data_IF_781921523170
#
_entry.id   IF_781921523170
#
_cell.length_a   1.000
_cell.length_b   1.000
_cell.length_c   1.000
_cell.angle_alpha   90.00
_cell.angle_beta   90.00
_cell.angle_gamma   90.00
#
_symmetry.space_group_name_H-M   'P 1'
#
loop_
_entity.id
_entity.type
_entity.pdbx_description
1 polymer ?
#
# COMPACT_ATOMS: atom_id res chain seq x y z
N UNK A 1 12.48 15.36 4.86
CA UNK A 1 11.94 14.41 3.79
C UNK A 1 13.20 13.30 3.38
N UNK A 2 12.35 12.44 3.02
CA UNK A 2 12.90 10.97 2.60
C UNK A 2 12.21 10.33 1.24
N UNK A 3 12.95 10.05 -0.05
CA UNK A 3 12.85 9.54 -1.23
C UNK A 3 13.32 8.36 -1.44
N UNK A 4 12.45 7.27 -1.65
CA UNK A 4 12.83 5.68 -2.01
C UNK A 4 12.40 5.60 -2.91
N UNK A 5 13.23 5.23 -4.45
CA UNK A 5 13.34 5.10 -5.52
C UNK A 5 13.70 4.11 -5.93
N UNK A 6 12.64 3.00 -6.35
CA UNK A 6 13.06 1.79 -6.81
C UNK A 6 12.43 0.79 -7.12
N UNK A 7 12.22 -0.57 -7.02
CA UNK A 7 10.95 -1.59 -6.97
C UNK A 7 10.74 -1.50 -5.96
N UNK A 8 9.34 -2.12 -5.67
CA UNK A 8 8.82 -2.10 -4.66
C UNK A 8 7.60 -3.22 -4.92
N UNK A 9 7.58 -4.10 -3.42
CA UNK A 9 6.85 -5.20 -3.54
C UNK A 9 5.51 -5.03 -2.15
N UNK A 10 5.53 -3.96 -1.85
CA UNK A 10 4.89 -3.85 -0.53
C UNK A 10 5.41 -4.37 0.34
N UNK A 11 4.60 -4.90 1.55
CA UNK A 11 5.10 -5.42 2.87
C UNK A 11 5.57 -6.94 2.39
N UNK A 12 5.28 -7.71 1.22
CA UNK A 12 5.26 -9.18 1.06
C UNK A 12 6.87 -9.18 0.76
N UNK A 13 7.60 -10.25 2.29
CA UNK A 13 8.86 -10.70 2.16
C UNK A 13 9.31 -11.52 0.80
N UNK A 14 10.67 -11.06 0.28
CA UNK A 14 11.35 -11.88 -0.60
C UNK A 14 11.37 -13.16 -0.61
N UNK A 15 11.37 -13.45 0.59
CA UNK A 15 11.60 -15.37 0.40
C UNK A 15 10.16 -15.89 -0.12
N UNK A 16 9.09 -15.09 0.12
CA UNK A 16 7.49 -15.38 -0.78
C UNK A 16 7.05 -14.99 -2.17
N UNK A 17 8.20 -14.02 -2.24
CA UNK A 17 7.88 -13.95 -3.88
C UNK A 17 8.95 -14.60 -4.84
N UNK A 18 10.15 -15.11 -4.60
CA UNK A 18 10.87 -15.83 -5.20
C UNK A 18 10.05 -17.41 -5.72
N UNK A 19 9.04 -17.87 -4.52
CA UNK A 19 8.25 -18.89 -4.86
C UNK A 19 6.95 -18.93 -5.79
N UNK A 20 6.89 -17.85 -5.49
CA UNK A 20 5.23 -17.96 -6.10
C UNK A 20 5.16 -16.72 -7.53
N UNK A 21 5.91 -16.00 -8.07
CA UNK A 21 5.64 -15.38 -8.43
C UNK A 21 6.70 -15.26 -9.85
N UNK A 22 6.19 -15.55 -10.89
CA UNK A 22 6.90 -15.46 -12.20
C UNK A 22 6.69 -14.36 -12.22
N UNK A 23 7.36 -13.08 -12.00
CA UNK A 23 7.21 -11.83 -12.12
C UNK A 23 8.34 -11.20 -12.82
N UNK A 24 8.13 -10.09 -13.92
CA UNK A 24 8.95 -9.48 -14.10
C UNK A 24 9.72 -8.67 -12.68
N UNK A 25 11.40 -8.61 -12.79
CA UNK A 25 12.93 -8.08 -11.50
C UNK A 25 11.93 -7.29 -10.97
N UNK A 26 10.65 -6.99 -10.20
CA UNK A 26 10.28 -6.13 -9.50
C UNK A 26 10.29 -6.62 -8.38
N UNK A 27 11.15 -6.22 -7.35
CA UNK A 27 10.93 -7.00 -6.10
C UNK A 27 11.46 -5.99 -5.20
N UNK A 28 10.83 -5.54 -3.67
CA UNK A 28 11.17 -5.13 -2.28
C UNK A 28 11.70 -3.38 -2.62
N UNK A 29 12.00 -2.70 -1.41
CA UNK A 29 12.74 -1.51 -1.82
C UNK A 29 13.82 -1.81 -1.68
N UNK A 30 14.01 -1.34 -2.75
CA UNK A 30 16.48 -1.97 -2.84
C UNK A 30 16.66 -2.90 -2.70
N UNK A 31 17.36 -3.30 -4.34
CA UNK A 31 17.34 -4.67 -4.24
C UNK A 31 19.37 -4.31 -4.63
N UNK A 32 19.98 -4.47 -3.82
CA UNK A 32 21.49 -4.71 -4.26
C UNK A 32 21.88 -6.62 -4.25
N UNK A 33 22.16 -6.14 -5.92
CA UNK A 33 22.51 -8.27 -5.96
C UNK A 33 21.42 -8.78 -5.77
N UNK A 34 21.46 -9.98 -4.74
CA UNK A 34 20.71 -11.08 -4.27
C UNK A 34 20.07 -10.38 -2.73
N UNK A 35 20.28 -9.23 -2.74
CA UNK A 35 20.43 -8.48 -1.48
C UNK A 35 19.13 -7.65 -1.65
N UNK A 36 18.36 -7.94 -0.60
CA UNK A 36 16.76 -6.76 -0.48
C UNK A 36 16.53 -6.61 0.74
N UNK A 37 16.11 -5.23 0.91
CA UNK A 37 15.56 -4.42 2.14
C UNK A 37 14.38 -4.62 2.22
N UNK A 38 14.06 -5.59 3.19
CA UNK A 38 12.67 -5.65 3.91
C UNK A 38 12.17 -4.52 4.33
N UNK A 39 10.24 -4.28 4.69
CA UNK A 39 10.14 -3.26 5.13
C UNK A 39 9.89 -3.06 7.11
N UNK A 40 10.75 -4.33 7.74
CA UNK A 40 10.60 -4.11 8.95
C UNK A 40 11.90 -3.80 9.22
N UNK A 41 12.82 -4.36 8.79
CA UNK A 41 14.10 -4.03 8.76
C UNK A 41 14.74 -2.34 8.03
N UNK A 42 13.71 -2.04 7.15
CA UNK A 42 13.88 -0.55 6.96
C UNK A 42 13.36 0.24 7.88
N UNK A 43 12.46 -0.10 8.53
CA UNK A 43 11.77 0.22 9.76
C UNK A 43 13.00 0.57 11.04
N UNK A 44 13.45 -0.42 10.78
CA UNK A 44 14.28 -0.32 12.55
C UNK A 44 15.67 0.29 11.74
N UNK A 45 15.75 0.28 10.70
CA UNK A 45 16.94 1.20 10.15
C UNK A 45 17.08 2.94 10.00
N UNK A 46 16.00 3.16 10.02
CA UNK A 46 15.30 4.51 10.29
C UNK A 46 14.63 4.59 11.64
N UNK A 47 15.00 4.25 12.48
CA UNK A 47 14.34 4.07 14.06
C UNK A 47 15.58 5.22 14.46
N UNK A 48 14.78 6.03 15.69
CA UNK A 48 15.41 7.10 16.32
C UNK A 48 15.58 8.44 15.09
N UNK A 49 15.31 8.10 13.63
CA UNK A 49 15.56 9.33 12.68
C UNK A 49 13.46 9.86 12.54
N UNK A 50 13.71 11.00 12.39
CA UNK A 50 11.98 11.39 12.63
C UNK A 50 12.37 12.56 11.10
N UNK A 51 11.45 11.74 10.06
CA UNK A 51 10.88 12.68 8.59
C UNK A 51 9.49 13.17 8.67
N UNK A 52 9.87 14.00 8.28
CA UNK A 52 8.27 15.02 7.68
C UNK A 52 7.02 14.12 6.96
N UNK A 53 8.03 13.52 6.00
CA UNK A 53 7.12 12.67 4.97
C UNK A 53 8.91 11.24 4.25
N UNK A 54 7.89 10.61 3.91
CA UNK A 54 8.56 9.65 3.01
C UNK A 54 7.65 9.75 1.80
N UNK A 55 8.44 9.32 1.10
CA UNK A 55 7.85 9.16 -0.73
C UNK A 55 8.76 7.87 -1.19
N UNK A 56 7.31 7.11 -1.57
CA UNK A 56 8.22 6.17 -2.09
C UNK A 56 7.71 5.79 -3.67
N UNK A 57 8.91 5.93 -4.32
CA UNK A 57 8.80 6.44 -5.88
C UNK A 57 8.99 4.59 -6.11
N UNK A 58 8.14 3.92 -6.11
CA UNK A 58 7.57 2.27 -5.73
C UNK A 58 6.70 1.64 -5.77
N UNK A 59 6.41 0.41 -6.17
CA UNK A 59 5.19 -0.52 -6.76
C UNK A 59 4.61 -1.14 -4.90
N UNK A 60 3.65 -0.86 -5.51
CA UNK A 60 2.63 -1.17 -4.26
C UNK A 60 2.84 -0.80 -2.92
N UNK A 61 3.84 0.08 -2.69
CA UNK A 61 4.29 0.72 -1.16
C UNK A 61 2.63 1.21 -0.36
N UNK A 62 1.80 1.42 -1.10
CA UNK A 62 0.44 1.85 -0.14
C UNK A 62 -0.20 0.52 0.44
N UNK A 63 0.75 -0.34 0.63
CA UNK A 63 -0.03 -1.33 1.65
C UNK A 63 -0.35 -1.42 2.73
N UNK A 64 -1.25 -1.16 3.57
CA UNK A 64 -1.30 -0.95 4.82
C UNK A 64 -0.23 -1.75 5.85
N UNK A 65 0.39 -2.80 5.98
CA UNK A 65 0.91 -3.63 6.59
C UNK A 65 2.11 -3.11 6.07
N UNK A 66 2.78 -3.00 4.78
CA UNK A 66 4.10 -1.75 4.85
C UNK A 66 3.92 -0.35 5.51
N UNK A 67 3.09 0.60 5.64
CA UNK A 67 2.82 2.15 6.09
C UNK A 67 2.57 1.85 7.50
N UNK A 68 2.27 0.68 8.26
CA UNK A 68 2.06 0.24 9.75
C UNK A 68 3.67 0.24 9.90
N UNK A 69 4.44 -0.76 9.39
CA UNK A 69 5.43 -0.71 10.26
C UNK A 69 6.09 0.75 10.00
N UNK A 70 5.97 1.48 9.09
CA UNK A 70 6.87 2.86 8.95
C UNK A 70 6.10 3.98 9.78
N UNK A 71 4.73 3.59 10.36
CA UNK A 71 4.45 4.76 10.89
C UNK A 71 4.68 6.11 12.14
N UNK A 72 6.26 4.99 12.48
CA UNK A 72 6.89 5.89 13.73
C UNK A 72 8.23 6.23 13.06
N UNK A 73 8.07 6.71 11.61
CA UNK A 73 9.30 7.20 11.55
C UNK A 73 9.29 8.30 11.00
N UNK A 74 7.94 8.77 10.33
CA UNK A 74 7.49 9.82 9.54
C UNK A 74 6.28 10.04 9.83
N UNK A 75 5.95 11.47 9.20
CA UNK A 75 4.56 11.91 9.68
C UNK A 75 3.25 11.93 8.62
N UNK A 76 4.12 11.59 7.65
CA UNK A 76 3.18 11.41 6.19
C UNK A 76 4.25 10.53 5.07
N UNK A 77 3.20 9.79 4.72
CA UNK A 77 3.64 8.41 3.77
C UNK A 77 3.02 9.04 2.75
N UNK A 78 3.88 9.07 1.40
CA UNK A 78 3.40 9.05 0.14
C UNK A 78 3.68 8.11 -0.69
N UNK A 79 2.66 7.00 -1.17
CA UNK A 79 3.15 5.76 -2.27
C UNK A 79 1.58 5.68 -2.94
N UNK A 80 2.14 4.57 -3.65
CA UNK A 80 1.47 4.21 -4.80
C UNK A 80 0.58 2.42 -4.07
N UNK A 81 -0.84 2.35 -4.34
CA UNK A 81 -1.01 1.02 -4.12
C UNK A 81 -0.88 0.20 -4.86
N UNK A 82 -0.72 0.89 -6.45
CA UNK A 82 -0.11 -0.37 -7.92
C UNK A 82 0.96 -0.05 -8.22
N UNK A 83 1.28 -0.45 -9.10
CA UNK A 83 2.54 -0.68 -9.70
C UNK A 83 2.65 1.28 -10.00
N UNK A 84 4.01 1.69 -10.17
CA UNK A 84 4.52 2.60 -10.38
C UNK A 84 4.88 2.61 -11.84
N UNK A 85 5.01 3.38 -13.06
CA UNK A 85 5.82 3.22 -14.30
C UNK A 85 7.13 3.68 -14.02
N UNK A 86 7.80 3.19 -15.13
CA UNK A 86 9.12 3.51 -15.04
C UNK A 86 9.65 4.87 -15.06
N UNK A 87 9.09 5.90 -15.66
CA UNK A 87 9.55 6.96 -15.33
C UNK A 87 9.28 7.91 -13.75
N UNK A 88 8.76 6.98 -12.64
CA UNK A 88 8.45 7.32 -11.53
C UNK A 88 8.13 8.87 -11.34
N UNK A 89 8.41 9.93 -10.15
CA UNK A 89 7.53 10.84 -9.78
C UNK A 89 8.26 11.80 -10.78
N UNK A 90 7.40 12.78 -11.18
CA UNK A 90 7.93 13.99 -12.00
C UNK A 90 9.00 15.22 -10.86
N UNK A 91 9.97 14.76 -10.68
CA UNK A 91 10.70 15.19 -10.09
C UNK A 91 11.42 16.63 -10.21
N UNK A 92 11.31 16.82 -11.84
CA UNK A 92 11.60 17.86 -11.87
C UNK A 92 10.36 18.80 -11.50
N UNK A 93 9.14 18.98 -11.68
CA UNK A 93 7.88 19.66 -11.05
C UNK A 93 7.69 19.58 -9.24
N UNK A 94 7.99 18.13 -8.90
CA UNK A 94 7.22 18.22 -7.18
C UNK A 94 8.68 18.56 -6.86
N UNK A 95 9.85 18.81 -6.79
CA UNK A 95 11.22 19.09 -5.83
C UNK A 95 11.01 20.62 -5.12
N UNK A 96 10.40 21.41 -5.79
CA UNK A 96 10.08 22.62 -5.12
C UNK A 96 8.79 22.44 -3.95
N UNK A 97 7.67 21.67 -4.03
CA UNK A 97 6.90 21.54 -3.76
C UNK A 97 7.33 20.37 -2.29
N UNK A 98 8.18 19.45 -2.74
CA UNK A 98 8.74 18.64 -1.08
C UNK A 98 9.22 19.71 -0.28
N UNK A 99 10.12 20.36 -0.64
CA UNK A 99 10.92 21.58 -0.21
C UNK A 99 9.75 22.43 0.60
N UNK A 100 8.68 22.90 0.25
CA UNK A 100 7.95 23.90 0.89
C UNK A 100 6.56 22.45 1.51
N UNK A 101 6.97 21.52 1.61
CA UNK A 101 6.19 20.39 2.15
C UNK A 101 4.55 20.52 1.66
N UNK A 102 4.48 20.93 0.21
CA UNK A 102 2.96 20.92 -0.06
C UNK A 102 3.22 19.81 -0.90
N UNK A 103 3.08 18.31 0.11
CA UNK A 103 2.85 17.28 -0.29
C UNK A 103 1.58 16.58 -0.86
N UNK A 104 0.42 17.54 -1.00
CA UNK A 104 -0.80 17.01 -1.75
C UNK A 104 -0.68 18.18 -3.06
N UNK A 105 0.21 18.94 -3.47
CA UNK A 105 0.81 19.22 -4.93
C UNK A 105 1.54 18.73 -5.56
N UNK A 106 2.29 18.09 -4.88
CA UNK A 106 3.22 16.82 -5.16
C UNK A 106 2.67 15.41 -5.59
N UNK A 107 1.66 14.81 -5.25
CA UNK A 107 0.58 13.86 -5.53
C UNK A 107 -0.02 14.45 -6.71
N UNK A 108 -0.78 15.74 -6.85
CA UNK A 108 -1.18 16.24 -7.50
C UNK A 108 -0.75 16.16 -9.18
N UNK A 109 0.49 16.78 -9.08
CA UNK A 109 1.71 16.88 -10.00
C UNK A 109 1.83 15.47 -10.52
N UNK A 110 2.40 14.48 -9.92
CA UNK A 110 2.27 12.95 -9.87
C UNK A 110 0.82 12.44 -11.33
N UNK A 111 0.04 12.72 -10.57
CA UNK A 111 -1.19 12.24 -10.80
C UNK A 111 -1.70 13.00 -12.57
N UNK A 112 -1.29 14.31 -12.36
CA UNK A 112 -1.40 15.27 -13.46
C UNK A 112 -0.42 14.16 -14.62
N UNK A 113 0.95 14.27 -14.40
CA UNK A 113 1.28 13.40 -15.49
C UNK A 113 1.06 11.96 -16.15
N UNK A 114 0.24 11.43 -15.16
CA UNK A 114 0.03 10.22 -15.41
C UNK A 114 -1.50 9.91 -16.01
N UNK A 115 -2.39 10.90 -16.05
CA UNK A 115 -3.75 10.82 -15.65
C UNK A 115 -4.15 10.51 -17.45
N UNK A 116 -3.33 10.56 -18.34
CA UNK A 116 -3.88 9.41 -19.92
C UNK A 116 -3.24 8.38 -19.62
N UNK A 117 -2.95 7.47 -18.96
CA UNK A 117 -2.07 6.76 -18.95
C UNK A 117 -2.10 5.57 -17.52
N UNK A 118 -1.70 5.33 -16.69
CA UNK A 118 -1.67 4.49 -15.48
C UNK A 118 -1.41 5.18 -13.99
N UNK A 119 -2.23 5.71 -13.32
CA UNK A 119 -1.05 6.36 -11.69
C UNK A 119 -2.19 6.02 -10.82
N UNK A 120 -1.60 5.61 -9.85
CA UNK A 120 -2.61 5.86 -8.34
C UNK A 120 -1.31 6.40 -7.41
N UNK A 121 -1.85 7.22 -6.29
CA UNK A 121 -1.20 7.80 -5.52
C UNK A 121 -2.20 8.26 -4.28
N UNK A 122 -1.33 8.02 -2.64
CA UNK A 122 -1.82 8.14 -1.47
C UNK A 122 -1.16 8.67 -0.60
N UNK A 123 -1.72 9.78 -0.19
CA UNK A 123 -1.01 10.60 0.60
C UNK A 123 -1.49 10.44 2.21
N UNK A 124 -0.39 9.46 3.17
CA UNK A 124 -1.33 8.98 4.34
C UNK A 124 -0.79 9.88 5.69
N UNK A 125 -1.28 10.26 6.97
CA UNK A 125 -0.51 11.00 7.93
C UNK A 125 -0.68 9.52 9.09
N UNK A 126 0.77 9.61 8.86
CA UNK A 126 1.35 8.20 9.72
C UNK A 126 0.46 7.69 11.41
N UNK A 127 0.54 9.25 12.39
CA UNK A 127 -0.15 9.01 13.26
C UNK A 127 -1.77 8.88 13.49
N UNK A 128 -2.62 8.30 12.43
CA UNK A 128 -4.01 8.13 12.43
C UNK A 128 -3.98 6.46 11.98
N UNK A 129 -2.65 5.73 11.25
CA UNK A 129 -2.80 4.50 11.66
C UNK A 129 -3.27 3.74 12.35
N UNK A 130 -2.91 4.07 13.79
CA UNK A 130 -3.29 3.00 15.13
C UNK A 130 -5.21 3.57 15.42
N UNK A 131 -5.51 4.82 15.14
CA UNK A 131 -6.72 4.51 15.18
C UNK A 131 -7.60 3.84 14.17
N UNK A 132 -7.01 3.94 12.58
CA UNK A 132 -7.31 2.89 11.62
C UNK A 132 -7.09 1.57 11.87
N UNK A 133 -6.13 1.02 12.63
CA UNK A 133 -5.97 -0.21 12.77
C UNK A 133 -7.23 -0.88 14.20
N UNK A 134 -7.58 -0.42 14.95
CA UNK A 134 -8.32 -0.09 16.27
C UNK A 134 -10.08 0.07 15.33
N UNK A 135 -10.05 0.82 14.52
CA UNK A 135 -11.43 0.99 13.47
C UNK A 135 -11.56 -1.09 13.07
N UNK A 136 -10.44 -1.35 12.24
CA UNK A 136 -10.41 -2.60 11.40
C UNK A 136 -11.04 -3.63 12.44
N UNK A 137 -9.94 -3.56 13.92
CA UNK A 137 -9.95 -4.19 14.44
C UNK A 137 -11.19 -4.72 15.19
N UNK A 138 -12.20 -3.79 15.20
CA UNK A 138 -13.30 -3.85 16.09
C UNK A 138 -14.43 -4.78 14.69
N UNK A 139 -14.25 -4.07 13.46
CA UNK A 139 -14.67 -5.06 12.36
C UNK A 139 -14.45 -6.37 12.49
N UNK A 140 -13.00 -6.55 12.42
CA UNK A 140 -12.91 -8.32 12.51
C UNK A 140 -13.36 -8.99 13.97
N UNK A 141 -13.25 -8.23 14.78
CA UNK A 141 -14.09 -8.84 15.66
C UNK A 141 -15.22 -9.04 15.76
N UNK A 142 -15.89 -8.36 15.29
CA UNK A 142 -17.30 -8.33 15.44
C UNK A 142 -17.52 -9.27 14.20
N UNK A 143 -17.31 -9.57 13.35
CA UNK A 143 -17.41 -10.76 11.81
C UNK A 143 -16.83 -11.87 11.86
N UNK A 144 -15.97 -12.10 12.81
CA UNK A 144 -15.39 -13.53 13.36
C UNK A 144 -14.68 -14.00 11.72
N UNK A 145 -14.94 -15.05 11.62
CA UNK A 145 -14.44 -15.85 10.60
C UNK A 145 -15.12 -15.59 9.28
N UNK A 146 -15.89 -14.72 8.95
CA UNK A 146 -16.56 -14.34 7.45
C UNK A 146 -15.92 -14.69 6.60
N UNK A 147 -16.05 -15.38 5.54
CA UNK A 147 -15.43 -15.72 3.76
C UNK A 147 -16.13 -14.19 3.26
N UNK A 148 -15.11 -13.93 2.66
CA UNK A 148 -15.86 -12.65 1.41
C UNK A 148 -15.70 -13.29 0.25
N UNK A 149 -16.34 -12.62 -0.74
CA UNK A 149 -16.29 -13.09 -2.58
C UNK A 149 -14.87 -12.51 -2.64
N UNK A 150 -13.71 -12.52 -2.92
CA UNK A 150 -12.85 -11.99 -3.25
C UNK A 150 -12.69 -11.39 -4.69
N UNK A 151 -13.83 -11.90 -5.75
CA UNK A 151 -13.66 -11.54 -7.19
C UNK A 151 -14.46 -10.90 -7.30
N UNK A 152 -15.31 -9.83 -6.10
CA UNK A 152 -15.92 -8.56 -6.47
C UNK A 152 -15.14 -7.17 -5.43
N UNK A 153 -14.07 -7.76 -4.75
CA UNK A 153 -13.07 -7.00 -4.46
C UNK A 153 -11.91 -6.15 -5.52
N UNK A 154 -11.71 -4.74 -4.91
CA UNK A 154 -11.07 -4.62 -6.40
C UNK A 154 -9.71 -5.31 -5.82
N UNK A 155 -8.66 -5.72 -6.80
CA UNK A 155 -7.15 -5.83 -6.81
C UNK A 155 -6.59 -4.22 -7.46
N UNK A 156 -4.89 -4.61 -7.13
CA UNK A 156 -4.26 -3.52 -7.32
C UNK A 156 -2.91 -4.07 -8.17
N UNK A 157 -3.07 -5.51 -8.59
CA UNK A 157 -2.32 -6.25 -9.64
C UNK A 157 -2.75 -6.97 -10.38
N UNK A 158 -2.27 -7.83 -11.41
CA UNK A 158 -3.12 -8.68 -12.25
C UNK A 158 -2.29 -9.90 -11.71
N UNK A 159 -2.26 -10.37 -10.98
CA UNK A 159 -2.78 -11.99 -10.64
C UNK A 159 -3.92 -12.17 -10.23
N UNK A 160 -4.24 -13.68 -10.38
CA UNK A 160 -5.78 -14.00 -9.92
C UNK A 160 -4.96 -15.23 -8.77
N UNK A 161 -5.57 -15.33 -7.56
CA UNK A 161 -6.13 -14.64 -6.89
C UNK A 161 -5.43 -13.23 -7.00
N UNK A 162 -5.71 -12.18 -6.10
CA UNK A 162 -4.99 -11.11 -6.10
C UNK A 162 -4.11 -11.53 -4.82
N UNK A 163 -3.19 -10.50 -4.33
CA UNK A 163 -2.04 -10.43 -3.13
C UNK A 163 -2.17 -8.73 -2.36
N UNK A 164 -2.78 -7.74 -3.41
CA UNK A 164 -3.14 -6.58 -2.79
C UNK A 164 -4.93 -6.17 -3.33
N UNK A 165 -5.29 -5.87 -2.28
CA UNK A 165 -7.08 -5.61 -2.28
C UNK A 165 -7.01 -4.25 -1.90
N UNK A 166 -7.79 -3.09 -2.58
CA UNK A 166 -8.89 -2.24 -2.03
C UNK A 166 -9.27 -2.63 -0.17
N UNK A 167 -8.91 -1.83 0.58
CA UNK A 167 -9.24 -2.08 2.35
C UNK A 167 -10.54 -1.55 2.35
N UNK A 168 -10.57 -0.58 1.60
CA UNK A 168 -12.55 -0.05 2.07
C UNK A 168 -13.37 -1.05 1.86
N UNK A 169 -13.32 -1.83 0.17
CA UNK A 169 -13.46 -2.70 -0.35
C UNK A 169 -13.90 -3.89 0.59
N UNK A 170 -12.86 -4.02 0.70
CA UNK A 170 -12.71 -5.46 1.92
C UNK A 170 -13.41 -5.36 3.21
N UNK A 171 -13.44 -4.20 3.98
CA UNK A 171 -14.51 -3.56 5.29
C UNK A 171 -15.77 -3.91 4.94
N UNK A 172 -16.39 -3.29 3.59
CA UNK A 172 -17.67 -2.99 3.03
C UNK A 172 -18.33 -4.75 2.96
N UNK A 173 -17.00 -5.58 2.15
CA UNK A 173 -17.59 -6.80 2.08
C UNK A 173 -17.92 -7.57 3.94
N UNK A 174 -17.32 -7.30 4.52
CA UNK A 174 -17.24 -7.82 5.85
C UNK A 174 -18.60 -7.68 6.34
N UNK A 175 -18.85 -5.84 6.30
CA UNK A 175 -20.36 -5.69 7.47
C UNK A 175 -20.67 -4.46 6.63
N UNK A 176 -22.04 -3.74 6.97
CA UNK A 176 -22.38 -2.63 7.02
C UNK A 176 -22.72 -1.52 7.45
N UNK A 177 -22.06 -1.95 8.82
CA UNK A 177 -21.92 -0.71 9.79
C UNK A 177 -20.30 -0.92 9.57
N UNK A 178 -19.87 0.81 8.57
CA UNK A 178 -18.77 0.94 7.99
C UNK A 178 -17.87 2.17 8.71
N UNK A 179 -19.22 3.35 9.25
CA UNK A 179 -18.73 4.51 9.83
C UNK A 179 -17.56 4.95 10.44
N UNK A 180 -17.39 3.99 11.16
CA UNK A 180 -16.59 4.16 12.40
C UNK A 180 -14.97 3.83 11.86
N UNK A 181 -15.25 2.99 10.59
CA UNK A 181 -13.91 2.53 9.91
C UNK A 181 -13.83 3.91 8.83
N UNK A 182 -14.99 4.40 8.21
CA UNK A 182 -14.64 5.20 7.24
C UNK A 182 -14.51 6.54 7.96
N UNK A 183 -14.69 6.97 8.95
CA UNK A 183 -14.33 8.06 9.57
C UNK A 183 -12.85 7.98 9.58
N UNK A 184 -12.33 6.74 10.19
CA UNK A 184 -10.50 6.20 10.94
C UNK A 184 -10.00 6.63 9.44
N UNK A 185 -10.69 5.90 8.17
CA UNK A 185 -9.45 5.98 7.35
C UNK A 185 -9.19 7.34 6.32
N UNK A 186 -10.77 8.29 6.14
CA UNK A 186 -10.83 9.44 5.95
C UNK A 186 -9.47 10.36 6.62
N UNK A 187 -9.62 10.40 7.90
CA UNK A 187 -8.54 10.76 9.02
C UNK A 187 -7.03 10.12 8.48
N UNK A 188 -6.90 8.99 8.46
CA UNK A 188 -5.25 8.70 7.40
C UNK A 188 -5.19 8.73 6.39
N UNK A 189 -6.05 8.78 5.02
CA UNK A 189 -5.70 9.12 3.52
C UNK A 189 -6.12 10.12 3.63
N UNK A 190 -5.71 11.08 3.71
CA UNK A 190 -6.09 13.00 3.46
C UNK A 190 -5.86 13.53 1.95
N UNK A 191 -5.31 12.19 1.18
CA UNK A 191 -5.57 12.74 -0.06
C UNK A 191 -4.95 11.21 -0.65
N UNK A 192 -6.21 11.18 -1.80
CA UNK A 192 -5.70 10.16 -2.96
C UNK A 192 -6.32 10.57 -3.82
N UNK A 193 -6.15 9.85 -5.25
CA UNK A 193 -6.50 10.08 -6.98
C UNK A 193 -5.67 9.03 -7.44
N UNK A 194 -7.10 8.69 -8.74
CA UNK A 194 -6.45 7.16 -9.28
C UNK A 194 -6.77 7.68 -10.87
N UNK A 195 -6.28 6.54 -11.83
CA UNK A 195 -6.56 7.04 -13.09
C UNK A 195 -7.52 5.82 -13.41
N UNK A 196 -8.58 6.10 -14.18
CA UNK A 196 -10.03 4.86 -14.27
C UNK A 196 -9.47 3.59 -14.60
N UNK A 197 -8.03 3.45 -15.09
CA UNK A 197 -7.38 1.96 -15.29
C UNK A 197 -5.61 2.23 -14.65
N UNK A 198 -5.53 0.94 -14.03
CA UNK A 198 -4.05 1.05 -14.07
C UNK A 198 -3.34 -0.17 -15.08
N UNK A 199 -2.33 -0.12 -15.37
CA UNK A 199 -1.50 -0.93 -15.94
C UNK A 199 -0.60 -1.63 -15.09
N UNK A 200 -1.02 -3.02 -15.21
CA UNK A 200 -0.30 -4.28 -14.55
C UNK A 200 0.73 -4.93 -15.34
N UNK A 201 1.85 -5.20 -15.03
CA UNK A 201 3.26 -5.51 -15.40
C UNK A 201 3.36 -7.21 -15.15
N UNK A 202 2.47 -7.93 -14.26
CA UNK A 202 2.55 -8.93 -14.11
C UNK A 202 1.17 -9.87 -15.49
N UNK A 203 0.11 -9.08 -15.50
CA UNK A 203 -0.92 -9.71 -16.64
C UNK A 203 -0.46 -9.13 -17.61
N UNK A 204 0.46 -7.61 -18.08
CA UNK A 204 0.65 -6.95 -19.24
C UNK A 204 -0.40 -6.61 -19.83
N UNK A 205 -1.61 -6.07 -18.83
CA UNK A 205 -2.94 -5.89 -19.70
C UNK A 205 -3.49 -4.09 -18.63
N UNK A 206 -3.81 -3.29 -18.84
CA UNK A 206 -4.56 -2.15 -18.32
C UNK A 206 -5.59 -3.42 -17.61
N UNK A 207 -5.82 -2.96 -16.14
CA UNK A 207 -6.90 -3.33 -15.39
C UNK A 207 -8.03 -2.47 -14.76
N UNK A 208 -8.64 -2.07 -14.93
CA UNK A 208 -10.42 -1.02 -14.33
C UNK A 208 -10.07 -0.90 -13.10
N UNK A 209 -9.90 0.50 -12.70
CA UNK A 209 -10.11 0.71 -11.28
C UNK A 209 -11.04 2.02 -10.76
N UNK A 210 -12.24 1.48 -11.38
CA UNK A 210 -13.47 2.63 -11.05
C UNK A 210 -13.51 3.20 -9.38
N UNK A 211 -13.21 2.92 -8.84
CA UNK A 211 -12.47 3.47 -7.18
C UNK A 211 -11.28 2.76 -6.64
N UNK A 212 -10.70 3.53 -5.90
CA UNK A 212 -9.88 3.59 -5.03
C UNK A 212 -9.84 4.03 -3.78
N UNK A 213 -9.65 3.11 -2.94
CA UNK A 213 -9.32 4.00 -1.33
C UNK A 213 -8.14 4.50 -0.66
N UNK A 214 -6.69 3.82 -2.07
CA UNK A 214 -5.65 4.23 -1.67
C UNK A 214 -4.86 3.81 -0.76
N UNK A 215 -4.84 2.58 -0.31
CA UNK A 215 -4.61 1.45 0.57
C UNK A 215 -4.72 0.39 0.09
N UNK A 216 -3.87 -0.29 -0.20
CA UNK A 216 -4.25 -1.84 0.03
C UNK A 216 -3.97 -2.81 1.15
N UNK A 217 -4.42 -4.24 1.20
CA UNK A 217 -4.37 -4.86 2.30
C UNK A 217 -4.35 -6.78 1.57
N UNK A 218 -3.89 -7.20 2.53
CA UNK A 218 -3.88 -8.26 1.92
C UNK A 218 -4.88 -9.24 2.84
N UNK A 219 -5.76 -10.14 2.04
CA UNK A 219 -6.52 -11.19 2.12
C UNK A 219 -6.37 -12.08 2.82
N UNK A 220 -6.74 -12.73 4.07
CA UNK A 220 -6.20 -14.28 4.31
C UNK A 220 -7.91 -14.74 3.54
N UNK A 221 -6.98 -15.89 2.68
CA UNK A 221 -8.11 -16.94 2.02
C UNK A 221 -7.79 -18.40 1.93
N UNK A 222 -6.67 -18.84 2.58
CA UNK A 222 -5.87 -19.78 2.76
C UNK A 222 -5.22 -20.15 1.05
N UNK A 223 -5.13 -19.36 0.05
CA UNK A 223 -4.61 -19.51 -1.44
C UNK A 223 -3.50 -19.97 -1.59
N UNK A 224 -2.62 -18.95 -0.46
CA UNK A 224 -1.53 -18.38 -0.35
C UNK A 224 -1.08 -18.66 0.94
N UNK A 225 -0.63 -19.82 1.50
CA UNK A 225 -0.82 -20.16 2.95
C UNK A 225 1.11 -19.93 3.48
N UNK A 226 2.07 -19.58 2.37
CA UNK A 226 3.01 -19.05 3.10
C UNK A 226 3.00 -17.70 3.26
N UNK A 227 2.36 -16.37 2.78
CA UNK A 227 2.27 -15.85 2.40
C UNK A 227 1.12 -15.53 3.85
N UNK A 228 0.47 -15.90 3.98
CA UNK A 228 -0.92 -15.76 5.20
C UNK A 228 0.06 -16.24 6.62
N UNK A 229 1.41 -16.64 6.24
CA UNK A 229 1.93 -17.35 7.65
C UNK A 229 2.96 -15.88 7.82
N UNK A 230 3.92 -15.39 6.46
CA UNK A 230 4.52 -14.26 6.65
C UNK A 230 3.29 -13.17 7.19
N UNK A 231 2.32 -12.80 6.42
CA UNK A 231 1.08 -11.43 7.22
C UNK A 231 0.73 -11.44 8.76
N UNK A 232 0.86 -12.85 8.96
CA UNK A 232 0.48 -12.96 10.22
C UNK A 232 1.58 -12.18 11.17
N UNK A 233 2.88 -12.68 10.45
CA UNK A 233 3.93 -11.85 11.49
C UNK A 233 4.25 -10.20 11.32
N UNK A 234 2.68 -9.48 10.58
CA UNK A 234 3.35 -7.90 10.55
C UNK A 234 2.76 -7.35 11.46
N UNK A 235 2.85 -6.42 12.23
CA UNK A 235 2.88 -5.30 12.81
C UNK A 235 1.25 -5.17 12.43
N UNK A 236 0.88 -4.78 11.31
CA UNK A 236 -0.45 -4.57 10.97
C UNK A 236 -1.75 -5.37 11.45
N UNK A 237 -1.07 -6.80 11.17
CA UNK A 237 -1.98 -8.20 11.35
C UNK A 237 -2.00 -8.29 13.16
N UNK A 238 -0.97 -8.16 13.27
CA UNK A 238 -1.30 -8.26 15.51
C UNK A 238 -2.34 -6.84 15.90
N UNK A 239 -1.82 -5.77 15.47
CA UNK A 239 -2.51 -4.89 15.96
C UNK A 239 -4.14 -4.72 15.70
N UNK A 240 -4.65 -5.42 13.84
CA UNK A 240 -6.16 -5.94 14.27
C UNK A 240 -6.79 -7.14 14.60
N UNK A 241 -5.60 -8.19 15.24
CA UNK A 241 -6.13 -9.25 16.30
C UNK A 241 -6.40 -10.48 15.38
N UNK A 242 -5.68 -10.09 13.87
CA UNK A 242 -5.57 -11.15 13.04
C UNK A 242 -4.73 -13.00 13.83
N UNK A 243 -5.40 -13.97 13.44
CA UNK A 243 -5.24 -14.98 14.00
C UNK A 243 -4.91 -16.63 13.01
#
# INVERSE_FOLDING_TARGET
GLVLSSHGSGWIPSSIFDKHVMAPSTRFIGQDGTQYMEIPALAQALEGLKFEYLLFDACFMSSIEALYDLRNVTDYLMASPTEVLADGFPYKEIVSQLFQKDLKGACESFMNKYRQTSGTVALVQSNKLEALAAAVKNVVTAVGNKQVDLTAIQGYEGLNPHLFYDLEQYIEALTNDTDAFKAALKEAVIFTDHTPQFYSAYSQQPIGLPRSCGLSCFIDSNLFPDTQKAWLDTEWAKAIGAR
#
